data_IF_485657894678
#
_entry.id   IF_485657894678
#
_cell.length_a   1.000
_cell.length_b   1.000
_cell.length_c   1.000
_cell.angle_alpha   90.00
_cell.angle_beta   90.00
_cell.angle_gamma   90.00
#
_symmetry.space_group_name_H-M   'P 1'
#
loop_
_entity.id
_entity.type
_entity.pdbx_description
1 polymer ?
#
# COMPACT_ATOMS: atom_id res chain seq x y z
N UNK A 1 -6.96 24.18 -18.23
CA UNK A 1 -8.36 23.48 -17.30
C UNK A 1 -7.89 21.74 -17.23
N UNK A 2 -6.42 21.34 -17.50
CA UNK A 2 -6.12 19.57 -17.08
C UNK A 2 -5.37 18.96 -15.88
N UNK A 3 -5.76 20.06 -14.71
CA UNK A 3 -5.18 19.81 -13.04
C UNK A 3 -6.33 18.80 -12.52
N UNK A 4 -7.67 18.68 -12.56
CA UNK A 4 -8.63 18.34 -11.84
C UNK A 4 -8.94 17.05 -12.08
N UNK A 5 -8.79 16.59 -13.11
CA UNK A 5 -8.92 15.29 -13.59
C UNK A 5 -8.23 14.03 -13.38
N UNK A 6 -6.64 14.42 -13.29
CA UNK A 6 -5.35 13.69 -13.07
C UNK A 6 -5.43 13.43 -11.04
N UNK A 7 -6.11 14.19 -10.27
CA UNK A 7 -6.44 14.10 -9.03
C UNK A 7 -7.35 13.30 -8.85
N UNK A 8 -8.54 13.43 -9.29
CA UNK A 8 -9.41 12.50 -9.02
C UNK A 8 -9.42 10.72 -9.06
N UNK A 9 -8.56 10.48 -10.59
CA UNK A 9 -7.88 9.42 -10.36
C UNK A 9 -6.64 8.64 -9.47
N UNK A 10 -5.93 9.65 -9.20
CA UNK A 10 -4.69 9.22 -8.47
C UNK A 10 -5.49 8.99 -7.09
N UNK A 11 -6.34 9.28 -6.73
CA UNK A 11 -7.67 9.05 -5.37
C UNK A 11 -7.97 7.72 -5.33
N UNK A 12 -8.87 7.57 -6.77
CA UNK A 12 -9.65 6.22 -6.73
C UNK A 12 -8.23 5.41 -6.99
N UNK A 13 -7.35 5.22 -7.53
CA UNK A 13 -6.13 4.44 -7.22
C UNK A 13 -5.79 3.71 -5.99
N UNK A 14 -5.44 4.70 -4.97
CA UNK A 14 -5.43 4.79 -4.12
C UNK A 14 -6.11 3.80 -3.41
N UNK A 15 -7.49 4.04 -3.42
CA UNK A 15 -8.71 3.12 -2.60
C UNK A 15 -8.79 2.10 -3.27
N UNK A 16 -8.45 1.91 -4.61
CA UNK A 16 -9.00 0.23 -5.32
C UNK A 16 -7.52 -0.66 -4.45
N UNK A 17 -6.03 0.51 -4.34
CA UNK A 17 -5.26 -0.51 -3.67
C UNK A 17 -5.76 -0.97 -2.07
N UNK A 18 -6.33 -0.11 -1.21
CA UNK A 18 -6.87 0.11 -0.17
C UNK A 18 -7.94 -1.46 -0.20
N UNK A 19 -8.54 -1.13 -0.99
CA UNK A 19 -9.86 -2.62 -1.14
C UNK A 19 -9.21 -3.98 -1.37
N UNK A 20 -8.13 -3.98 -2.11
CA UNK A 20 -7.21 -5.24 -2.50
C UNK A 20 -6.70 -5.31 -1.21
N UNK A 21 -6.10 -4.84 -0.06
CA UNK A 21 -5.46 -5.09 0.49
C UNK A 21 -6.81 -5.60 2.29
N UNK A 22 -7.22 -4.94 1.81
CA UNK A 22 -8.12 -5.53 2.92
C UNK A 22 -9.26 -6.70 1.98
N UNK A 23 -9.09 -7.16 1.17
CA UNK A 23 -9.35 -8.41 0.54
C UNK A 23 -8.45 -9.74 0.90
N UNK A 24 -6.86 -9.26 0.81
CA UNK A 24 -5.89 -10.11 1.20
C UNK A 24 -6.45 -10.66 2.43
N UNK A 25 -6.78 -9.18 3.56
CA UNK A 25 -6.43 -9.77 5.09
C UNK A 25 -7.78 -10.56 5.63
N UNK A 26 -9.07 -10.04 4.45
CA UNK A 26 -9.83 -10.93 5.01
C UNK A 26 -9.61 -12.47 4.16
N UNK A 27 -9.12 -12.91 3.33
CA UNK A 27 -8.37 -14.31 2.47
C UNK A 27 -7.22 -15.06 3.78
N UNK A 28 -6.55 -13.93 4.79
CA UNK A 28 -6.04 -14.67 5.39
C UNK A 28 -6.75 -15.21 6.74
N UNK A 29 -7.80 -14.36 7.24
CA UNK A 29 -8.65 -14.81 7.71
C UNK A 29 -9.24 -15.70 8.25
N UNK A 30 -9.93 -16.60 6.46
CA UNK A 30 -10.52 -17.05 6.15
C UNK A 30 -9.64 -18.43 6.54
N UNK A 31 -8.55 -18.17 5.75
CA UNK A 31 -7.44 -19.13 6.08
C UNK A 31 -7.09 -19.83 6.99
N UNK A 32 -7.02 -19.00 8.38
CA UNK A 32 -7.13 -19.51 9.68
C UNK A 32 -8.35 -20.16 10.27
N UNK A 33 -9.52 -19.61 9.61
CA UNK A 33 -10.49 -20.62 10.02
C UNK A 33 -10.97 -21.62 9.00
N UNK A 34 -9.80 -22.03 7.83
CA UNK A 34 -10.11 -23.69 7.60
C UNK A 34 -8.91 -23.96 8.23
N UNK A 35 -7.76 -23.58 8.75
CA UNK A 35 -6.95 -24.70 9.09
C UNK A 35 -5.59 -25.08 7.98
N UNK A 36 -5.59 -23.78 6.90
CA UNK A 36 -4.30 -23.99 6.34
C UNK A 36 -2.99 -23.60 6.57
N UNK A 37 -2.51 -24.45 5.44
CA UNK A 37 -0.57 -24.40 5.90
C UNK A 37 -0.29 -23.43 6.64
N UNK A 38 0.66 -23.15 7.65
CA UNK A 38 1.20 -22.21 7.99
C UNK A 38 2.05 -21.60 6.72
N UNK A 39 2.30 -22.53 5.99
CA UNK A 39 3.51 -21.76 4.89
C UNK A 39 2.13 -21.00 4.13
N UNK A 40 1.78 -21.43 3.76
CA UNK A 40 0.73 -20.62 3.09
C UNK A 40 0.16 -19.26 3.26
N UNK A 41 -0.32 -19.57 4.56
CA UNK A 41 -0.67 -18.31 5.78
C UNK A 41 0.38 -17.31 5.74
N UNK A 42 1.70 -17.53 6.09
CA UNK A 42 3.18 -16.80 5.91
C UNK A 42 3.10 -15.87 4.39
N UNK A 43 2.88 -16.61 3.41
CA UNK A 43 3.42 -16.33 1.98
C UNK A 43 2.33 -14.92 1.82
N UNK A 44 0.64 -15.25 2.35
CA UNK A 44 0.17 -14.36 1.90
C UNK A 44 0.50 -13.01 3.09
N UNK A 45 0.48 -13.39 4.20
CA UNK A 45 1.05 -11.97 4.87
C UNK A 45 2.27 -11.41 4.17
N UNK A 46 3.34 -12.22 4.21
CA UNK A 46 4.24 -11.13 3.35
C UNK A 46 4.07 -10.50 2.32
N UNK A 47 2.73 -11.03 0.97
CA UNK A 47 2.46 -10.41 0.12
C UNK A 47 1.72 -8.96 0.48
N UNK A 48 0.74 -8.70 1.41
CA UNK A 48 -0.14 -7.82 2.40
C UNK A 48 1.03 -6.56 2.67
N UNK A 49 1.86 -7.70 3.47
CA UNK A 49 3.51 -6.30 3.93
C UNK A 49 3.61 -6.05 2.67
N UNK A 50 4.27 -6.43 1.51
CA UNK A 50 4.34 -5.37 0.29
C UNK A 50 3.56 -4.94 -0.13
N UNK A 51 1.85 -5.18 -0.19
CA UNK A 51 1.33 -4.22 -0.65
C UNK A 51 0.91 -3.50 0.16
N UNK A 52 1.35 -2.84 1.28
CA UNK A 52 0.93 -2.19 2.30
C UNK A 52 2.40 -0.88 2.10
N UNK A 53 3.24 -1.65 1.74
CA UNK A 53 4.71 -0.84 1.51
C UNK A 53 4.52 0.06 0.64
N UNK A 54 3.97 -0.57 -0.57
CA UNK A 54 3.75 0.22 -2.04
C UNK A 54 2.64 1.07 -1.70
N UNK A 55 1.60 0.93 -1.23
CA UNK A 55 0.76 1.78 -0.55
C UNK A 55 1.16 3.05 0.29
N UNK A 56 2.26 2.93 1.35
CA UNK A 56 3.14 3.69 1.91
C UNK A 56 3.69 5.06 0.85
N UNK A 57 4.19 4.31 0.25
CA UNK A 57 5.21 5.45 -1.07
C UNK A 57 4.43 5.84 -2.13
N UNK A 58 3.35 5.36 -2.56
CA UNK A 58 1.98 6.23 -3.22
C UNK A 58 1.65 7.15 -2.42
N UNK A 59 1.24 7.04 -1.42
CA UNK A 59 0.94 8.36 -0.41
C UNK A 59 1.82 9.04 -0.04
N UNK A 60 3.03 9.03 0.01
CA UNK A 60 3.86 9.93 0.34
C UNK A 60 4.25 10.78 -1.17
N UNK A 61 4.36 9.67 -2.42
CA UNK A 61 4.49 10.53 -3.66
C UNK A 61 3.29 11.57 -3.98
N UNK A 62 1.90 11.37 -3.68
CA UNK A 62 0.89 12.10 -4.12
C UNK A 62 0.47 13.17 -3.14
N UNK A 63 -0.24 14.23 -3.62
CA UNK A 63 -0.65 15.47 -2.63
C UNK A 63 -1.46 14.97 -1.64
N UNK A 64 -1.95 14.11 -1.29
CA UNK A 64 -2.45 13.53 0.01
C UNK A 64 -2.02 13.86 1.72
N UNK A 65 -0.55 13.32 1.48
CA UNK A 65 0.12 13.34 2.51
C UNK A 65 0.76 14.81 2.31
N UNK A 66 -0.16 15.98 3.07
CA UNK A 66 0.51 17.32 3.15
C UNK A 66 1.55 17.18 4.17
N UNK A 67 1.89 16.41 4.64
CA UNK A 67 3.27 16.56 5.67
C UNK A 67 4.14 17.40 4.91
N UNK A 68 4.32 18.49 5.65
CA UNK A 68 5.21 19.18 5.30
C UNK A 68 6.81 18.73 5.26
N UNK A 69 7.40 17.88 4.29
CA UNK A 69 8.52 17.76 4.20
C UNK A 69 9.23 19.15 3.62
N UNK A 70 9.53 19.85 4.79
CA UNK A 70 10.19 20.83 4.12
C UNK A 70 11.51 20.62 3.90
N UNK A 71 12.02 19.74 3.99
CA UNK A 71 13.16 18.82 3.81
C UNK A 71 13.15 17.94 2.79
N UNK A 72 13.70 17.92 1.55
CA UNK A 72 12.63 16.78 0.35
C UNK A 72 13.45 15.55 0.75
N UNK A 73 12.33 14.73 0.81
CA UNK A 73 12.84 13.58 0.92
C UNK A 73 12.88 13.00 -0.54
N UNK A 74 14.03 12.43 -0.73
CA UNK A 74 14.44 11.45 -1.73
C UNK A 74 13.67 10.22 -2.08
N UNK A 75 13.39 9.67 -2.93
CA UNK A 75 12.94 8.43 -3.72
C UNK A 75 13.59 7.10 -2.98
N UNK A 76 14.91 7.91 -2.86
CA UNK A 76 15.21 6.16 -1.99
C UNK A 76 15.45 5.75 -0.80
N UNK A 77 14.91 7.28 -0.07
CA UNK A 77 14.52 7.07 1.66
C UNK A 77 13.21 6.82 1.92
N UNK A 78 12.36 7.02 0.84
CA UNK A 78 10.91 6.43 0.71
C UNK A 78 11.01 4.88 0.26
N UNK A 79 11.84 4.45 -0.13
CA UNK A 79 11.99 3.15 -0.80
C UNK A 79 12.51 2.08 0.71
N UNK A 80 13.34 3.02 1.73
CA UNK A 80 13.97 2.90 2.84
C UNK A 80 13.26 2.23 3.25
N UNK A 81 12.41 3.49 3.91
CA UNK A 81 11.23 3.42 5.26
C UNK A 81 10.36 2.37 4.98
N UNK A 82 9.96 1.83 3.54
CA UNK A 82 8.88 0.69 3.57
C UNK A 82 9.25 -0.43 3.27
N UNK A 83 11.34 -0.55 3.91
CA UNK A 83 11.95 -1.63 3.28
C UNK A 83 11.78 -1.94 2.08
N UNK A 84 11.44 -2.11 1.37
CA UNK A 84 10.72 -2.60 -0.03
C UNK A 84 12.49 -3.14 -0.80
N UNK A 85 12.84 -4.02 -0.86
CA UNK A 85 13.78 -4.63 -2.12
C UNK A 85 13.85 -4.72 -3.18
#
# INVERSE_FOLDING_TARGET
MKKEANKADSKKKILDRISRIEGQLRGIRKMIGEEKGCLDIITQVSAVKEAVSKLGVELLKNDFCKIDLKKGINDKYIETLFKIK
#
